data_IF_975441040104
#
_entry.id   IF_975441040104
#
_cell.length_a   1.000
_cell.length_b   1.000
_cell.length_c   1.000
_cell.angle_alpha   90.00
_cell.angle_beta   90.00
_cell.angle_gamma   90.00
#
_symmetry.space_group_name_H-M   'P 1'
#
loop_
_entity.id
_entity.type
_entity.pdbx_description
1 polymer ?
#
# COMPACT_ATOMS: atom_id res chain seq x y z
N UNK A 1 10.82 -13.99 1.88
CA UNK A 1 10.71 -12.51 1.01
C UNK A 1 11.15 -11.63 1.53
N UNK A 2 11.02 -11.05 2.38
CA UNK A 2 11.17 -10.08 3.18
C UNK A 2 12.27 -10.39 4.16
N UNK A 3 12.03 -11.48 5.10
CA UNK A 3 13.57 -11.61 6.16
C UNK A 3 14.59 -11.87 5.12
N UNK A 4 14.32 -12.97 3.94
CA UNK A 4 15.58 -13.12 2.88
C UNK A 4 16.25 -12.40 2.44
N UNK A 5 15.31 -11.11 1.85
CA UNK A 5 15.79 -10.01 1.36
C UNK A 5 16.97 -9.22 2.75
N UNK A 6 16.46 -8.94 3.70
CA UNK A 6 17.19 -8.00 4.52
C UNK A 6 18.20 -9.46 4.77
N UNK A 7 18.28 -10.43 4.98
CA UNK A 7 19.44 -11.38 5.52
C UNK A 7 20.61 -11.52 4.33
N UNK A 8 20.06 -10.76 3.05
CA UNK A 8 20.79 -10.77 1.74
C UNK A 8 21.57 -9.24 2.33
N UNK A 9 20.77 -8.47 2.11
CA UNK A 9 21.57 -6.95 2.79
C UNK A 9 22.55 -6.69 3.59
N UNK A 10 22.18 -7.53 4.95
CA UNK A 10 22.77 -7.60 6.08
C UNK A 10 24.24 -8.09 6.24
N UNK A 11 24.58 -9.10 5.31
CA UNK A 11 25.23 -9.94 5.29
C UNK A 11 26.17 -8.91 3.76
N UNK A 12 25.71 -8.26 2.87
CA UNK A 12 26.57 -7.54 2.28
C UNK A 12 27.15 -6.51 2.70
N UNK A 13 26.56 -5.91 3.99
CA UNK A 13 26.71 -4.76 4.30
C UNK A 13 27.65 -5.39 5.33
N UNK A 14 28.35 -6.57 5.33
CA UNK A 14 29.22 -7.04 6.49
C UNK A 14 28.94 -7.45 8.20
N UNK A 15 27.44 -7.15 8.01
CA UNK A 15 26.45 -7.46 9.73
C UNK A 15 26.37 -8.98 9.74
N UNK A 16 27.36 -9.83 9.25
CA UNK A 16 26.80 -11.14 9.24
C UNK A 16 26.24 -11.63 11.22
N UNK A 17 26.28 -10.92 12.12
CA UNK A 17 25.76 -11.28 13.17
C UNK A 17 24.23 -10.55 13.56
N UNK A 18 24.02 -9.56 12.83
CA UNK A 18 22.81 -9.27 12.49
C UNK A 18 21.83 -10.46 11.77
N UNK A 19 22.91 -10.53 11.04
CA UNK A 19 22.05 -11.63 9.18
C UNK A 19 21.71 -13.02 9.71
N UNK A 20 22.55 -13.70 11.08
CA UNK A 20 22.51 -14.97 11.93
C UNK A 20 20.99 -14.27 12.86
N UNK A 21 21.43 -13.48 13.40
CA UNK A 21 20.03 -13.37 14.62
C UNK A 21 18.70 -13.38 13.71
N UNK A 22 18.42 -12.45 12.32
CA UNK A 22 17.62 -12.40 11.70
C UNK A 22 17.00 -14.03 10.78
N UNK A 23 17.93 -14.42 10.92
CA UNK A 23 17.84 -16.08 10.28
C UNK A 23 17.42 -17.16 11.39
N UNK A 24 17.45 -16.61 12.54
CA UNK A 24 17.23 -17.44 13.38
C UNK A 24 15.75 -17.05 14.04
N UNK A 25 15.40 -16.28 12.94
CA UNK A 25 14.02 -15.72 13.80
C UNK A 25 13.72 -14.46 15.13
N UNK A 26 14.84 -14.45 15.74
CA UNK A 26 15.09 -12.96 16.36
C UNK A 26 15.01 -11.59 16.11
N UNK A 27 14.65 -11.11 17.25
CA UNK A 27 15.09 -9.67 17.09
C UNK A 27 13.42 -8.63 16.55
N UNK A 28 12.64 -9.29 16.67
CA UNK A 28 11.35 -9.30 16.22
C UNK A 28 10.28 -8.59 17.46
N UNK A 29 10.86 -8.37 18.37
CA UNK A 29 10.54 -7.97 19.58
C UNK A 29 11.20 -6.79 20.06
N UNK A 30 12.70 -6.21 19.68
CA UNK A 30 12.77 -4.71 19.53
C UNK A 30 11.59 -3.36 19.18
N UNK A 31 11.47 -3.05 19.76
CA UNK A 31 10.73 -1.39 19.83
C UNK A 31 10.91 -0.76 18.44
N UNK A 32 12.12 -0.70 18.04
CA UNK A 32 12.49 -0.09 16.69
C UNK A 32 11.73 -0.70 15.27
N UNK A 33 12.50 -2.30 15.61
CA UNK A 33 11.56 -3.05 14.26
C UNK A 33 10.12 -3.24 14.43
N UNK A 34 9.48 -3.06 15.75
CA UNK A 34 7.98 -3.11 15.29
C UNK A 34 7.55 -1.59 15.11
N UNK A 35 7.88 -1.28 15.44
CA UNK A 35 7.86 0.45 15.07
C UNK A 35 7.81 0.86 13.75
N UNK A 36 9.01 0.16 12.66
CA UNK A 36 9.19 0.13 11.52
C UNK A 36 8.25 -0.55 10.99
N UNK A 37 7.81 -1.81 11.49
CA UNK A 37 6.68 -2.78 10.79
C UNK A 37 5.47 -2.06 10.92
N UNK A 38 4.98 -1.49 11.78
CA UNK A 38 3.85 -0.90 12.19
C UNK A 38 4.08 0.26 11.33
N UNK A 39 5.02 1.37 10.51
CA UNK A 39 5.11 2.21 9.16
C UNK A 39 5.43 1.53 8.21
N UNK A 40 5.52 0.44 7.80
CA UNK A 40 5.62 -0.20 6.71
C UNK A 40 4.39 -0.90 6.25
N UNK A 41 3.60 -1.36 7.54
CA UNK A 41 1.70 -1.67 7.26
C UNK A 41 1.19 -0.07 6.92
N UNK A 42 1.09 0.84 7.61
CA UNK A 42 0.63 1.69 7.35
C UNK A 42 0.93 2.09 6.18
N UNK A 43 2.02 2.42 5.36
CA UNK A 43 2.74 2.74 4.16
C UNK A 43 2.09 1.95 2.90
N UNK A 44 2.36 0.27 3.27
CA UNK A 44 1.33 -0.78 2.79
C UNK A 44 0.02 -0.50 2.15
N UNK A 45 -1.03 -0.06 3.49
CA UNK A 45 -2.26 0.32 3.02
C UNK A 45 -2.76 1.60 2.63
N UNK A 46 -1.82 2.44 2.40
CA UNK A 46 -1.80 4.04 1.71
C UNK A 46 -1.46 2.94 -0.10
N UNK A 47 -0.58 2.66 -0.28
CA UNK A 47 -0.12 1.80 -1.75
C UNK A 47 -1.43 1.18 -2.04
N UNK A 48 -2.25 0.46 -1.37
CA UNK A 48 -2.86 -0.37 -1.75
C UNK A 48 -3.87 0.43 -1.78
N UNK A 49 -4.53 1.36 -1.58
CA UNK A 49 -5.47 2.49 -1.79
C UNK A 49 -5.34 3.41 -3.05
N UNK A 50 -4.36 3.02 -3.21
CA UNK A 50 -3.41 3.84 -4.50
C UNK A 50 -3.43 3.37 -5.55
N UNK A 51 -2.97 2.18 -5.84
CA UNK A 51 -3.08 0.96 -6.57
C UNK A 51 -5.04 0.66 -7.09
N UNK A 52 -5.52 0.79 -5.83
CA UNK A 52 -7.19 0.15 -6.06
C UNK A 52 -7.53 1.22 -7.04
N UNK A 53 -6.85 2.53 -6.85
CA UNK A 53 -7.81 3.92 -7.24
C UNK A 53 -7.15 3.64 -8.74
N UNK A 54 -5.92 3.46 -8.96
CA UNK A 54 -5.19 3.23 -10.29
C UNK A 54 -5.82 2.33 -11.24
N UNK A 55 -6.31 1.20 -10.53
CA UNK A 55 -7.11 0.29 -11.71
C UNK A 55 -8.26 0.63 -11.86
N UNK A 56 -9.19 0.84 -10.90
CA UNK A 56 -9.85 1.94 -11.70
C UNK A 56 -10.09 2.53 -12.85
N UNK A 57 -9.17 3.54 -12.52
CA UNK A 57 -8.52 4.56 -13.96
C UNK A 57 -8.27 3.85 -15.42
N UNK A 58 -7.80 2.91 -14.91
CA UNK A 58 -7.07 2.02 -16.52
C UNK A 58 -8.22 1.30 -16.58
N UNK A 59 -9.46 0.91 -16.01
CA UNK A 59 -10.53 -0.10 -16.11
C UNK A 59 -11.42 1.13 -17.35
N UNK A 60 -11.17 0.82 -18.80
CA UNK A 60 -12.11 1.87 -20.12
C UNK A 60 -13.14 1.80 -19.66
N UNK A 61 -13.93 0.66 -19.53
CA UNK A 61 -15.35 -0.02 -19.30
C UNK A 61 -15.65 0.68 -18.51
N UNK A 62 -15.27 0.89 -17.28
CA UNK A 62 -15.93 1.67 -16.02
C UNK A 62 -16.06 3.12 -16.18
N UNK A 63 -15.47 3.69 -16.63
CA UNK A 63 -15.79 5.18 -17.07
C UNK A 63 -16.82 5.07 -18.02
N UNK A 64 -17.18 4.72 -19.24
CA UNK A 64 -18.10 4.50 -20.00
C UNK A 64 -19.32 3.75 -19.88
N UNK A 65 -19.49 3.32 -18.81
CA UNK A 65 -20.85 2.36 -18.72
C UNK A 65 -21.51 3.61 -18.79
N UNK A 66 -22.80 3.62 -19.71
CA UNK A 66 -23.85 4.40 -19.81
C UNK A 66 -25.29 3.63 -17.99
N UNK A 67 -24.38 4.42 -17.22
CA UNK A 67 -25.24 4.59 -15.65
C UNK A 67 -26.68 5.52 -16.25
N UNK A 68 -28.06 5.16 -15.16
CA UNK A 68 -28.95 6.44 -15.34
C UNK A 68 -28.59 7.73 -15.18
N UNK A 69 -28.05 8.61 -15.71
CA UNK A 69 -27.25 9.43 -15.26
C UNK A 69 -25.78 10.24 -16.40
N UNK A 70 -25.69 9.52 -17.62
CA UNK A 70 -24.24 9.33 -18.16
C UNK A 70 -23.27 9.14 -17.43
N UNK A 71 -22.31 8.88 -18.48
CA UNK A 71 -20.83 8.35 -18.30
C UNK A 71 -20.32 9.16 -16.69
N UNK A 72 -19.40 7.99 -15.81
CA UNK A 72 -18.97 8.32 -14.68
C UNK A 72 -18.31 8.94 -14.47
N UNK A 73 -17.26 9.02 -15.52
CA UNK A 73 -16.22 10.43 -15.86
C UNK A 73 -16.78 11.62 -15.83
N UNK A 74 -17.78 11.96 -16.21
CA UNK A 74 -18.92 13.41 -16.22
C UNK A 74 -18.85 13.65 -14.71
N UNK A 75 -18.88 12.50 -13.93
CA UNK A 75 -19.78 12.83 -12.35
C UNK A 75 -18.60 12.79 -11.11
N UNK A 76 -17.22 12.22 -11.60
CA UNK A 76 -16.35 11.84 -10.60
C UNK A 76 -15.36 12.85 -10.00
N UNK A 77 -15.22 14.20 -10.78
CA UNK A 77 -15.19 15.58 -10.41
C UNK A 77 -13.71 15.39 -9.85
N UNK A 78 -12.87 14.11 -9.83
CA UNK A 78 -11.41 14.19 -8.71
C UNK A 78 -11.94 13.38 -7.68
N UNK A 79 -13.48 13.13 -7.49
CA UNK A 79 -13.60 13.09 -6.10
C UNK A 79 -13.22 11.44 -5.72
N UNK A 80 -13.02 10.67 -6.78
CA UNK A 80 -11.96 9.06 -5.87
C UNK A 80 -10.39 9.25 -5.74
N UNK A 81 -10.09 10.29 -6.66
CA UNK A 81 -8.82 10.62 -6.13
C UNK A 81 -8.65 11.29 -4.57
N UNK A 82 -9.52 12.58 -4.47
CA UNK A 82 -9.37 13.10 -3.02
C UNK A 82 -9.57 12.38 -1.96
N UNK A 83 -10.32 11.40 -2.69
CA UNK A 83 -10.78 10.06 -1.07
C UNK A 83 -9.56 9.51 -0.81
N UNK A 84 -9.34 8.67 -1.82
CA UNK A 84 -8.11 7.91 -1.79
C UNK A 84 -6.79 8.60 -0.97
N UNK A 85 -6.71 10.00 -1.58
CA UNK A 85 -5.26 10.88 -0.65
C UNK A 85 -5.58 11.14 0.28
N UNK A 86 -6.97 11.22 1.14
CA UNK A 86 -7.27 11.44 2.27
C UNK A 86 -7.41 10.16 3.19
N UNK A 87 -7.12 9.15 2.96
CA UNK A 87 -6.88 7.74 3.37
C UNK A 87 -8.46 7.34 3.44
N UNK A 88 -9.46 7.31 2.70
CA UNK A 88 -10.69 6.63 2.31
C UNK A 88 -10.64 5.65 1.28
N UNK A 89 -11.87 4.60 0.89
CA UNK A 89 -11.75 4.16 -0.03
C UNK A 89 -12.36 5.07 -1.29
N UNK A 90 -11.91 4.54 -2.78
CA UNK A 90 -12.44 5.29 -3.86
C UNK A 90 -13.62 5.53 -4.05
N UNK A 91 -14.81 4.66 -3.45
CA UNK A 91 -15.68 5.11 -3.87
C UNK A 91 -16.52 5.58 -2.23
N UNK A 92 -16.25 6.62 -1.93
CA UNK A 92 -16.37 7.43 -0.48
C UNK A 92 -17.60 8.26 -0.70
N UNK A 93 -19.05 7.85 -0.63
CA UNK A 93 -20.04 9.09 -0.62
C UNK A 93 -20.25 8.85 0.99
N UNK A 94 -20.02 10.25 1.49
CA UNK A 94 -21.31 10.85 2.87
C UNK A 94 -22.22 10.31 3.23
N UNK A 95 -23.07 9.52 3.69
CA UNK A 95 -24.71 9.37 3.83
C UNK A 95 -25.02 10.63 4.47
#
# INVERSE_FOLDING_TARGET
>A
MARDGAIVYLRATGRDDLAALVAAGEGDDFPEVRSAAAALRGLGDVLTRYEAALRQYAEADFWDDDWPGGALARHDHGEMARNVLNGRPPFFHRD
#
